data_IF_555648762799
#
_entry.id   IF_555648762799
#
_cell.length_a   1.000
_cell.length_b   1.000
_cell.length_c   1.000
_cell.angle_alpha   90.00
_cell.angle_beta   90.00
_cell.angle_gamma   90.00
#
_symmetry.space_group_name_H-M   'P 1'
#
loop_
_entity.id
_entity.type
_entity.pdbx_description
1 polymer ?
#
# COMPACT_ATOMS: atom_id res chain seq x y z
N UNK A 1 11.86 -4.72 -20.54
CA UNK A 1 10.40 -4.04 -20.11
C UNK A 1 9.52 -4.93 -19.35
N UNK A 2 9.25 -5.05 -18.18
CA UNK A 2 8.82 -5.55 -16.86
C UNK A 2 9.91 -6.74 -15.93
N UNK A 3 9.34 -6.60 -14.95
CA UNK A 3 10.59 -7.04 -13.63
C UNK A 3 11.09 -5.85 -12.85
N UNK A 4 10.34 -4.77 -12.42
CA UNK A 4 10.81 -3.75 -11.81
C UNK A 4 9.70 -3.60 -10.53
N UNK A 5 10.36 -3.12 -10.16
CA UNK A 5 9.74 -2.72 -8.54
C UNK A 5 8.78 -1.73 -7.95
N UNK A 6 7.41 -1.23 -8.23
CA UNK A 6 7.36 -0.28 -8.37
C UNK A 6 6.61 0.27 -7.29
N UNK A 7 6.96 1.45 -6.51
CA UNK A 7 6.31 1.79 -5.24
C UNK A 7 5.52 3.16 -5.74
N UNK A 8 3.69 2.85 -5.59
CA UNK A 8 3.26 3.95 -5.09
C UNK A 8 3.11 4.66 -4.28
N UNK A 9 3.06 5.54 -3.99
CA UNK A 9 3.43 6.54 -2.68
C UNK A 9 1.95 7.20 -2.97
N UNK A 10 1.85 7.36 -1.47
CA UNK A 10 0.54 8.39 -0.86
C UNK A 10 -0.96 7.52 -1.26
N UNK A 11 -0.42 6.11 -0.98
CA UNK A 11 -1.90 5.33 -0.64
C UNK A 11 -2.68 5.36 0.43
N UNK A 12 -4.01 5.39 0.68
CA UNK A 12 -4.66 6.01 1.92
C UNK A 12 -5.20 4.47 1.86
N UNK A 13 -5.00 4.34 3.66
CA UNK A 13 -5.74 3.08 4.01
C UNK A 13 -6.45 3.47 4.46
N UNK A 14 -7.77 2.59 4.11
CA UNK A 14 -9.64 2.93 4.39
C UNK A 14 -9.44 2.21 5.42
N UNK A 15 -9.45 1.02 5.32
CA UNK A 15 -9.91 -0.03 6.87
C UNK A 15 -8.76 -1.57 6.65
N UNK A 16 -8.51 -1.69 8.22
CA UNK A 16 -7.74 -2.68 8.82
C UNK A 16 -8.75 -3.70 9.05
N UNK A 17 -8.84 -5.01 8.88
CA UNK A 17 -9.73 -6.14 9.26
C UNK A 17 -8.95 -6.53 9.85
N UNK A 18 -8.29 -6.87 11.26
CA UNK A 18 -7.42 -8.04 11.66
C UNK A 18 -8.47 -9.37 11.85
N UNK A 19 -9.50 -9.76 11.94
CA UNK A 19 -10.15 -10.74 12.40
C UNK A 19 -10.10 -11.72 10.73
N UNK A 20 -9.94 -11.25 9.40
CA UNK A 20 -10.12 -11.62 7.98
C UNK A 20 -8.11 -11.33 7.73
N UNK A 21 -7.32 -10.81 8.61
CA UNK A 21 -5.92 -10.17 7.94
C UNK A 21 -6.14 -9.40 6.53
N UNK A 22 -6.80 -8.72 6.35
CA UNK A 22 -7.30 -7.88 5.10
C UNK A 22 -7.28 -6.77 5.69
N UNK A 23 -6.29 -5.81 4.74
CA UNK A 23 -5.83 -4.27 4.80
C UNK A 23 -6.96 -3.88 3.47
N UNK A 24 -7.62 -2.54 3.65
CA UNK A 24 -8.21 -1.82 2.34
C UNK A 24 -7.19 -1.10 2.17
N UNK A 25 -6.75 -0.89 0.91
CA UNK A 25 -6.23 0.39 0.53
C UNK A 25 -6.74 0.77 -0.83
N UNK A 26 -7.25 2.44 -0.74
CA UNK A 26 -7.27 2.77 -1.56
C UNK A 26 -6.47 3.36 -2.59
N UNK A 27 -6.86 2.99 -4.00
CA UNK A 27 -5.98 3.34 -5.01
C UNK A 27 -5.87 1.99 -5.65
N UNK A 28 -4.40 1.56 -6.77
CA UNK A 28 -3.85 0.32 -7.24
C UNK A 28 -2.75 0.71 -7.11
N UNK A 29 -2.49 -1.11 -6.28
CA UNK A 29 -1.78 -1.49 -5.77
C UNK A 29 -0.66 -2.21 -7.19
N UNK A 30 0.80 -1.92 -7.80
CA UNK A 30 1.19 -2.65 -8.99
C UNK A 30 1.56 -4.14 -8.97
N UNK A 31 1.46 -4.61 -9.55
CA UNK A 31 1.57 -6.20 -9.74
C UNK A 31 0.15 -7.22 -9.70
N UNK A 32 0.30 -7.96 -10.51
CA UNK A 32 -0.83 -9.05 -10.84
C UNK A 32 -1.32 -9.51 -9.29
N UNK A 33 -2.68 -9.99 -9.26
CA UNK A 33 -3.51 -10.47 -8.34
C UNK A 33 -2.93 -11.68 -7.70
N UNK A 34 -2.78 -11.61 -6.46
CA UNK A 34 -1.89 -12.80 -5.45
C UNK A 34 -0.19 -12.25 -5.50
N UNK A 35 0.24 -11.86 -5.85
CA UNK A 35 1.85 -11.39 -5.75
C UNK A 35 1.68 -10.87 -4.56
N UNK A 36 3.25 -11.18 -3.91
CA UNK A 36 3.98 -11.02 -2.97
C UNK A 36 4.00 -9.03 -3.18
N UNK A 37 3.44 -8.15 -2.27
CA UNK A 37 3.61 -6.88 -2.36
C UNK A 37 4.44 -6.05 -0.51
N UNK A 38 5.19 -5.50 -0.61
CA UNK A 38 5.76 -5.11 0.42
C UNK A 38 5.01 -3.56 0.71
N UNK A 39 4.51 -3.63 2.40
CA UNK A 39 3.73 -2.58 2.75
C UNK A 39 5.06 -1.10 3.74
N UNK A 40 5.38 -0.07 3.51
CA UNK A 40 5.55 0.86 4.49
C UNK A 40 5.15 1.90 4.84
N UNK A 41 5.32 2.10 6.05
CA UNK A 41 5.06 3.96 6.12
C UNK A 41 5.41 4.96 5.09
N UNK A 42 4.67 5.86 4.55
CA UNK A 42 5.27 6.69 3.57
C UNK A 42 5.89 8.22 4.10
N UNK A 43 6.97 7.84 3.15
CA UNK A 43 8.22 8.92 3.95
C UNK A 43 7.47 10.47 3.48
N UNK A 44 6.45 10.47 3.36
CA UNK A 44 6.40 11.97 2.30
C UNK A 44 5.03 12.30 3.33
N UNK A 45 4.61 11.54 4.12
CA UNK A 45 2.97 11.87 4.98
C UNK A 45 3.52 11.88 6.29
N UNK A 46 4.42 11.51 7.09
CA UNK A 46 5.35 11.47 8.49
C UNK A 46 4.86 13.01 8.81
N UNK A 47 4.30 13.90 7.77
CA UNK A 47 4.69 15.49 9.00
C UNK A 47 3.48 15.94 8.46
N UNK A 48 2.10 15.23 8.67
CA UNK A 48 0.94 15.77 9.19
C UNK A 48 -0.12 15.37 10.90
N UNK A 49 0.90 15.43 11.27
CA UNK A 49 0.33 15.79 13.05
C UNK A 49 0.41 17.21 13.30
N UNK A 50 -1.51 17.91 13.64
CA UNK A 50 -2.01 18.46 14.31
C UNK A 50 -2.62 18.85 13.29
#
# INVERSE_FOLDING_TARGET
MGHETVTTLNLEVVMADPERNLLLVRGSVPGPKGGVVTVRSSVKHAAKES
#
